data_IF_965876706790
#
_entry.id   IF_965876706790
#
_cell.length_a   1.000
_cell.length_b   1.000
_cell.length_c   1.000
_cell.angle_alpha   90.00
_cell.angle_beta   90.00
_cell.angle_gamma   90.00
#
_symmetry.space_group_name_H-M   'P 1'
#
loop_
_entity.id
_entity.type
_entity.pdbx_description
1 polymer ?
#
# COMPACT_ATOMS: atom_id res chain seq x y z
N UNK A 1 11.72 -9.89 4.44
CA UNK A 1 10.53 -9.41 4.98
C UNK A 1 10.77 -7.96 5.69
N UNK A 2 12.05 -7.60 5.97
CA UNK A 2 12.23 -6.41 6.69
C UNK A 2 12.03 -4.97 5.75
N UNK A 3 12.15 -5.13 4.43
CA UNK A 3 12.01 -3.93 3.61
C UNK A 3 10.57 -3.67 4.08
N UNK A 4 9.70 -4.34 3.62
CA UNK A 4 8.18 -3.89 3.76
C UNK A 4 7.71 -3.44 5.29
N UNK A 5 8.48 -4.03 6.53
CA UNK A 5 7.80 -3.45 7.95
C UNK A 5 9.02 -1.44 7.88
N UNK A 6 9.81 -1.88 7.55
CA UNK A 6 10.76 -0.51 7.11
C UNK A 6 10.12 0.48 6.08
N UNK A 7 9.59 -0.06 5.45
CA UNK A 7 9.18 1.24 4.44
C UNK A 7 7.79 1.62 5.15
N UNK A 8 6.79 0.71 5.27
CA UNK A 8 5.70 1.21 6.22
C UNK A 8 6.12 1.75 7.37
N UNK A 9 6.74 1.67 7.75
CA UNK A 9 6.92 2.59 9.23
C UNK A 9 7.41 3.77 9.05
N UNK A 10 8.23 3.61 7.52
CA UNK A 10 8.73 5.22 7.22
C UNK A 10 7.69 6.45 6.62
N UNK A 11 6.39 5.58 5.82
CA UNK A 11 5.27 6.19 5.37
C UNK A 11 4.34 6.60 6.93
N UNK A 12 3.85 5.67 7.86
CA UNK A 12 3.21 6.06 9.12
C UNK A 12 4.06 6.91 9.69
N UNK A 13 5.09 7.10 9.61
CA UNK A 13 6.16 8.78 10.44
C UNK A 13 5.38 9.92 9.74
N UNK A 14 4.76 9.71 8.32
CA UNK A 14 4.57 10.93 7.53
C UNK A 14 3.10 11.79 8.46
N UNK A 15 2.98 13.24 8.69
CA UNK A 15 1.67 13.58 9.40
C UNK A 15 0.16 13.27 8.71
N UNK A 16 0.59 13.45 7.02
CA UNK A 16 -0.40 12.86 6.28
C UNK A 16 -0.73 11.69 6.78
N UNK A 17 -0.22 10.38 7.43
CA UNK A 17 -0.63 9.13 7.17
C UNK A 17 -0.80 8.70 8.54
N UNK A 18 -2.02 7.72 8.97
CA UNK A 18 -2.52 7.29 10.23
C UNK A 18 -1.18 5.93 10.30
N UNK A 19 -1.51 5.54 9.27
CA UNK A 19 -1.04 3.48 9.28
C UNK A 19 -0.65 3.42 7.84
N UNK A 20 0.60 2.40 7.33
CA UNK A 20 0.56 1.89 6.65
C UNK A 20 1.36 0.40 6.42
N UNK A 21 0.38 -0.19 5.47
CA UNK A 21 0.77 -1.78 5.34
C UNK A 21 1.23 -1.69 4.10
N UNK A 22 2.61 -2.36 4.05
CA UNK A 22 3.64 -2.21 2.66
C UNK A 22 3.72 -4.20 2.11
N UNK A 23 3.17 -4.40 0.89
CA UNK A 23 3.94 -5.79 0.47
C UNK A 23 4.96 -6.13 -0.57
N UNK A 24 5.57 -5.90 -0.51
CA UNK A 24 6.49 -6.15 -1.79
C UNK A 24 7.09 -7.48 -2.16
N UNK A 25 6.60 -7.26 -3.62
CA UNK A 25 6.98 -8.88 -4.30
C UNK A 25 7.32 -8.44 -5.69
N UNK A 26 8.66 -9.67 -6.00
CA UNK A 26 9.22 -8.60 -6.68
C UNK A 26 9.93 -7.77 -6.61
N UNK A 27 10.04 -7.29 -7.71
CA UNK A 27 10.34 -5.49 -8.12
C UNK A 27 9.23 -4.41 -7.88
N UNK A 28 7.96 -5.63 -6.94
CA UNK A 28 6.96 -4.37 -6.93
C UNK A 28 6.90 -4.08 -5.52
N UNK A 29 6.24 -2.90 -5.30
CA UNK A 29 5.67 -2.45 -4.15
C UNK A 29 4.33 -2.10 -3.87
N UNK A 30 3.30 -2.94 -3.21
CA UNK A 30 1.88 -2.49 -2.71
C UNK A 30 1.71 -2.04 -1.29
N UNK A 31 1.55 -0.40 -1.44
CA UNK A 31 1.42 -0.12 -0.36
C UNK A 31 -0.09 0.52 0.08
N UNK A 32 -0.60 -0.10 0.86
CA UNK A 32 -2.17 0.32 1.57
C UNK A 32 -2.07 1.18 2.62
N UNK A 33 -2.07 2.62 2.39
CA UNK A 33 -2.06 3.98 3.23
C UNK A 33 -3.40 4.54 4.01
N UNK A 34 -3.73 4.17 4.92
CA UNK A 34 -4.42 4.80 5.87
C UNK A 34 -4.24 6.61 6.15
N UNK A 35 -5.06 7.74 5.42
CA UNK A 35 -5.04 9.00 5.81
C UNK A 35 -5.63 8.90 7.29
N UNK A 36 -4.70 10.33 8.05
CA UNK A 36 -5.82 10.76 8.86
C UNK A 36 -6.82 11.38 8.54
N UNK A 37 -8.17 11.68 9.40
CA UNK A 37 -9.18 11.37 9.26
C UNK A 37 -9.85 12.96 8.86
N UNK A 38 -8.81 13.93 8.80
CA UNK A 38 -8.43 15.46 8.53
C UNK A 38 -8.59 15.34 7.14
N UNK A 39 -7.68 14.67 6.12
CA UNK A 39 -6.99 14.46 4.89
C UNK A 39 -7.74 13.71 4.23
N UNK A 40 -8.77 12.49 5.18
CA UNK A 40 -9.63 11.71 4.32
C UNK A 40 -11.49 12.32 4.11
N UNK A 41 -11.61 13.39 4.70
CA UNK A 41 -12.84 14.59 4.59
C UNK A 41 -12.54 15.65 3.83
N UNK A 42 -11.24 16.00 3.39
CA UNK A 42 -11.48 16.79 1.93
C UNK A 42 -11.74 16.21 1.12
N UNK A 43 -11.24 15.00 0.36
CA UNK A 43 -11.55 14.78 -0.62
C UNK A 43 -12.07 13.60 -1.25
N UNK A 44 -13.05 13.29 -0.40
CA UNK A 44 -13.68 11.99 -0.44
C UNK A 44 -15.14 12.49 -1.55
N UNK A 45 -14.53 12.63 -2.76
CA UNK A 45 -15.32 12.97 -4.01
C UNK A 45 -14.24 11.54 -4.94
N UNK A 46 -15.10 10.99 -5.27
CA UNK A 46 -15.13 10.20 -7.06
C UNK A 46 -13.88 8.99 -6.66
N UNK A 47 -14.23 8.29 -4.85
CA UNK A 47 -13.52 7.14 -4.76
C UNK A 47 -11.49 7.00 -4.39
N UNK A 48 -11.21 8.59 -4.50
CA UNK A 48 -10.45 8.83 -4.17
C UNK A 48 -9.94 9.12 -2.66
N UNK A 49 -10.00 8.58 -1.80
CA UNK A 49 -10.12 8.75 -0.13
C UNK A 49 -8.99 9.73 0.04
N UNK A 50 -8.63 10.91 -0.39
CA UNK A 50 -7.81 11.48 0.05
C UNK A 50 -6.15 11.75 -0.80
N UNK A 51 -6.36 10.55 -1.44
CA UNK A 51 -4.75 10.62 -1.81
C UNK A 51 -4.71 11.37 -2.95
N UNK A 52 -3.10 12.47 -2.96
CA UNK A 52 -3.29 13.60 -3.99
C UNK A 52 -1.67 13.03 -4.41
N UNK A 53 -1.79 13.47 -5.71
CA UNK A 53 -0.43 12.81 -6.58
C UNK A 53 1.11 13.05 -5.27
N UNK A 54 0.67 14.35 -4.59
CA UNK A 54 1.87 14.38 -3.70
C UNK A 54 1.90 13.46 -2.77
N UNK A 55 1.56 13.16 -2.14
CA UNK A 55 1.53 12.29 -0.98
C UNK A 55 1.39 10.71 -1.95
N UNK A 56 1.17 10.04 -2.81
CA UNK A 56 1.36 9.34 -3.33
C UNK A 56 2.94 8.97 -4.04
N UNK A 57 3.96 10.34 -4.50
CA UNK A 57 5.15 10.38 -4.88
C UNK A 57 5.54 10.58 -3.58
N UNK A 58 5.65 11.19 -2.61
CA UNK A 58 6.21 11.41 -1.11
C UNK A 58 5.98 9.21 -0.45
N UNK A 59 5.20 8.90 -0.28
CA UNK A 59 5.23 7.75 -0.16
C UNK A 59 6.19 6.79 -0.87
N UNK A 60 6.21 7.04 -2.59
CA UNK A 60 6.71 5.83 -3.67
C UNK A 60 8.00 6.03 -3.35
N UNK A 61 8.70 7.77 -2.98
CA UNK A 61 9.74 8.02 -2.56
C UNK A 61 10.82 7.87 -1.60
N UNK A 62 9.95 7.52 -0.21
CA UNK A 62 10.31 6.87 0.70
C UNK A 62 10.27 5.29 0.53
N UNK A 63 9.47 4.61 -0.30
CA UNK A 63 9.98 2.78 -0.64
C UNK A 63 11.04 2.40 -1.45
N UNK A 64 11.18 3.43 -2.40
CA UNK A 64 12.24 3.52 -3.04
C UNK A 64 13.35 3.56 -2.51
N UNK A 65 14.00 4.73 -1.74
CA UNK A 65 14.94 4.53 -0.67
C UNK A 65 15.30 3.75 0.45
N UNK A 66 14.21 3.22 0.90
CA UNK A 66 14.00 1.94 1.75
C UNK A 66 14.99 0.40 0.86
N UNK A 67 14.85 0.36 -0.47
CA UNK A 67 15.15 -0.82 -1.25
C UNK A 67 14.50 -0.08 -2.96
N UNK A 68 16.09 -0.26 -3.61
CA UNK A 68 16.07 0.51 -4.45
C UNK A 68 16.14 -0.55 -6.33
N UNK A 69 15.63 -2.07 -5.54
CA UNK A 69 14.98 -3.17 -6.38
C UNK A 69 13.58 -2.75 -6.99
N UNK A 70 13.11 -2.10 -6.09
CA UNK A 70 11.42 -2.03 -6.45
C UNK A 70 11.44 -0.74 -7.45
N UNK A 71 11.11 -1.76 -8.62
CA UNK A 71 10.76 -0.43 -9.96
C UNK A 71 9.52 0.28 -9.87
N UNK A 72 8.40 -0.60 -8.98
CA UNK A 72 7.01 0.28 -9.41
C UNK A 72 6.32 0.25 -8.07
N UNK A 73 5.77 1.25 -7.49
CA UNK A 73 5.35 1.87 -6.04
C UNK A 73 3.93 1.63 -6.38
N UNK A 74 2.64 1.08 -5.66
CA UNK A 74 1.36 1.15 -6.10
C UNK A 74 0.68 1.63 -4.81
N UNK A 75 0.55 2.56 -4.52
CA UNK A 75 0.06 3.38 -3.48
C UNK A 75 -1.25 3.75 -3.30
N UNK A 76 -2.82 2.94 -2.36
CA UNK A 76 -3.81 3.35 -2.40
C UNK A 76 -4.54 3.62 -0.90
N UNK A 77 -5.25 4.15 -1.32
CA UNK A 77 -6.02 5.21 0.34
C UNK A 77 -7.33 4.22 0.48
N UNK A 78 -7.38 3.39 -0.22
CA UNK A 78 -8.93 2.48 -0.22
C UNK A 78 -8.58 1.76 0.87
N UNK A 79 -10.38 1.80 1.87
CA UNK A 79 -10.18 1.18 3.18
C UNK A 79 -10.27 -0.11 2.57
N UNK A 80 -11.05 -0.75 1.54
CA UNK A 80 -11.28 -2.38 1.28
C UNK A 80 -9.68 -2.93 1.01
N UNK A 81 -9.15 -1.71 0.03
CA UNK A 81 -7.58 -2.52 -0.48
C UNK A 81 -6.39 -2.33 1.16
N UNK A 82 -6.85 -1.27 1.67
CA UNK A 82 -5.98 -1.73 3.02
C UNK A 82 -6.38 -2.94 3.86
N UNK A 83 -7.63 -2.99 4.03
CA UNK A 83 -8.22 -4.32 4.97
C UNK A 83 -7.75 -5.58 4.65
N UNK A 84 -8.04 -5.51 2.91
CA UNK A 84 -7.10 -6.87 2.24
C UNK A 84 -6.05 -7.04 2.68
N UNK A 85 -5.04 -6.02 2.40
CA UNK A 85 -3.68 -5.81 2.64
C UNK A 85 -3.13 -6.03 3.80
N UNK A 86 -3.89 -5.73 4.59
CA UNK A 86 -4.03 -6.00 6.53
C UNK A 86 -4.03 -7.71 6.61
N UNK A 87 -5.17 -7.75 6.26
CA UNK A 87 -5.09 -9.17 6.62
C UNK A 87 -4.53 -10.88 5.76
N UNK A 88 -3.75 -10.08 4.00
CA UNK A 88 -2.53 -10.46 3.87
C UNK A 88 -1.47 -10.79 4.50
N UNK A 89 -1.02 -9.72 4.84
CA UNK A 89 0.26 -9.61 5.60
C UNK A 89 0.24 -10.24 7.12
N UNK A 90 -1.24 -10.42 7.94
CA UNK A 90 -1.46 -11.25 8.74
C UNK A 90 -1.32 -13.02 8.80
N UNK A 91 -1.93 -13.49 7.47
CA UNK A 91 -1.86 -14.44 6.71
C UNK A 91 -0.41 -15.35 6.47
N UNK A 92 0.64 -14.24 6.31
CA UNK A 92 2.10 -14.36 5.97
C UNK A 92 2.75 -14.33 6.94
N UNK A 93 2.64 -13.89 7.53
CA UNK A 93 3.23 -13.67 9.67
C UNK A 93 2.55 -15.00 10.37
N UNK A 94 1.60 -15.39 10.27
CA UNK A 94 0.87 -16.34 10.72
C UNK A 94 1.60 -17.93 10.02
N UNK A 95 2.41 -17.79 8.53
CA UNK A 95 2.96 -18.91 7.89
C UNK A 95 1.69 -19.66 7.52
N UNK A 96 0.65 -19.47 6.92
CA UNK A 96 -0.23 -19.98 6.05
C UNK A 96 0.53 -20.21 4.67
N UNK A 97 0.09 -20.88 4.25
CA UNK A 97 0.45 -21.49 2.73
C UNK A 97 -0.31 -20.64 1.77
N UNK A 98 0.62 -19.59 1.25
CA UNK A 98 0.53 -18.66 0.21
C UNK A 98 -0.02 -19.19 -1.42
N UNK A 99 0.09 -20.02 -1.57
CA UNK A 99 -0.09 -20.59 -2.93
C UNK A 99 -1.13 -20.13 -3.37
N UNK A 100 -2.74 -19.76 -3.28
CA UNK A 100 -3.89 -19.67 -3.27
C UNK A 100 -3.97 -18.04 -2.95
N UNK A 101 -3.11 -17.34 -2.27
CA UNK A 101 -3.30 -15.69 -1.77
C UNK A 101 -2.39 -15.32 -3.14
N UNK A 102 -1.78 -15.18 -3.59
CA UNK A 102 -1.26 -14.12 -4.80
C UNK A 102 -2.02 -13.79 -6.02
N UNK A 103 -2.72 -15.24 -6.63
CA UNK A 103 -3.55 -14.77 -7.50
C UNK A 103 -4.62 -13.80 -6.66
N UNK A 104 -5.43 -14.43 -5.78
CA UNK A 104 -6.46 -13.08 -5.02
C UNK A 104 -5.92 -11.83 -4.81
N UNK A 105 -4.93 -11.64 -4.42
CA UNK A 105 -3.93 -10.45 -4.00
C UNK A 105 -4.35 -9.83 -5.70
N UNK A 106 -3.44 -10.63 -6.41
CA UNK A 106 -3.20 -9.95 -7.91
C UNK A 106 -4.63 -9.12 -8.11
N UNK A 107 -5.78 -10.05 -8.46
CA UNK A 107 -7.10 -9.83 -8.40
C UNK A 107 -7.54 -8.47 -7.94
N UNK A 108 -7.13 -8.38 -6.83
CA UNK A 108 -7.55 -7.08 -6.27
C UNK A 108 -6.74 -5.84 -6.09
N UNK A 109 -5.37 -5.79 -6.79
CA UNK A 109 -4.73 -4.92 -7.13
C UNK A 109 -5.23 -4.41 -8.23
N UNK A 110 -5.39 -5.35 -9.68
CA UNK A 110 -6.08 -4.63 -10.31
C UNK A 110 -7.29 -4.29 -10.63
N UNK A 111 -7.86 -4.69 -10.02
CA UNK A 111 -9.50 -3.93 -9.61
C UNK A 111 -9.23 -2.31 -9.19
N UNK A 112 -8.32 -2.25 -8.59
CA UNK A 112 -8.05 -1.09 -7.54
C UNK A 112 -7.33 -0.64 -8.84
N UNK A 113 -6.00 -0.97 -9.39
CA UNK A 113 -5.47 -0.34 -10.48
C UNK A 113 -5.20 -0.89 -12.00
N UNK A 114 -6.59 -0.73 -12.25
CA UNK A 114 -6.91 -1.59 -13.60
C UNK A 114 -6.20 -1.06 -15.01
N UNK A 115 -5.57 -0.08 -15.04
CA UNK A 115 -5.05 1.27 -16.14
C UNK A 115 -3.69 0.95 -16.05
N UNK A 116 -2.79 -0.48 -15.05
CA UNK A 116 -1.26 -0.04 -15.70
C UNK A 116 -1.11 -1.20 -16.20
N UNK A 117 -1.03 -1.39 -17.46
CA UNK A 117 -0.44 -2.34 -18.87
C UNK A 117 0.88 -1.39 -19.14
#
# INVERSE_FOLDING_TARGET
MVVADRAAERIAAMPEVDQANVIVTDNNAYVAAKLNDDHNRANTKNGNYGLTADIERKISDHVKAVDRDIDNVYVSVNPDFYDRMRNYADDIRAGKPIQGFFEEFTEAVRRVFPNQR
#
